data_IF_820355531916
#
_entry.id   IF_820355531916
#
_cell.length_a   1.000
_cell.length_b   1.000
_cell.length_c   1.000
_cell.angle_alpha   90.00
_cell.angle_beta   90.00
_cell.angle_gamma   90.00
#
_symmetry.space_group_name_H-M   'P 1'
#
loop_
_entity.id
_entity.type
_entity.pdbx_description
1 polymer ?
#
# COMPACT_ATOMS: atom_id res chain seq x y z
N UNK A 1 10.93 22.22 16.53
CA UNK A 1 10.57 23.10 15.59
C UNK A 1 11.46 22.81 14.55
N UNK A 2 10.44 22.86 13.59
CA UNK A 2 11.24 22.52 11.87
C UNK A 2 11.65 21.24 11.58
N UNK A 3 11.37 20.77 10.51
CA UNK A 3 10.57 20.85 9.71
C UNK A 3 10.18 18.80 8.76
N UNK A 4 8.41 19.29 8.27
CA UNK A 4 8.66 18.47 7.14
C UNK A 4 9.49 18.19 5.96
N UNK A 5 9.62 16.81 6.35
CA UNK A 5 9.80 16.39 4.73
C UNK A 5 8.82 15.55 4.10
N UNK A 6 7.83 16.32 4.09
CA UNK A 6 6.60 15.43 3.11
C UNK A 6 6.52 15.86 1.71
N UNK A 7 6.99 15.65 0.99
CA UNK A 7 7.30 15.81 -0.06
C UNK A 7 5.91 15.55 -0.53
N UNK A 8 5.10 16.89 -1.19
CA UNK A 8 3.60 17.39 -1.45
C UNK A 8 2.83 16.36 -2.55
N UNK A 9 3.07 14.93 -2.94
CA UNK A 9 2.66 14.37 -3.72
C UNK A 9 1.56 13.10 -3.55
N UNK A 10 1.58 12.63 -1.94
CA UNK A 10 0.86 11.91 -1.84
C UNK A 10 -0.58 11.32 -0.72
N UNK A 11 -1.33 12.58 -1.71
CA UNK A 11 -3.24 12.67 -1.30
C UNK A 11 -3.51 11.67 -0.97
N UNK A 12 -3.87 10.51 -2.20
CA UNK A 12 -5.22 9.69 -1.97
C UNK A 12 -5.18 8.32 -1.26
N UNK A 13 -3.82 7.41 -1.29
CA UNK A 13 -3.67 6.16 -0.32
C UNK A 13 -3.51 6.90 1.02
N UNK A 14 -2.75 8.02 1.24
CA UNK A 14 -2.93 8.76 2.92
C UNK A 14 -4.23 8.49 3.22
N UNK A 15 -5.36 9.13 2.36
CA UNK A 15 -6.29 9.00 2.20
C UNK A 15 -7.43 8.01 3.08
N UNK A 16 -7.21 6.84 2.85
CA UNK A 16 -7.38 5.45 3.41
C UNK A 16 -6.96 5.81 4.84
N UNK A 17 -5.67 5.94 4.66
CA UNK A 17 -4.55 5.95 5.79
C UNK A 17 -5.50 6.73 7.10
N UNK A 18 -5.45 7.84 6.63
CA UNK A 18 -6.06 9.13 7.10
C UNK A 18 -7.53 9.29 7.78
N UNK A 19 -8.47 8.81 6.83
CA UNK A 19 -9.88 8.50 6.94
C UNK A 19 -10.08 7.55 8.09
N UNK A 20 -8.91 6.32 8.27
CA UNK A 20 -9.09 5.04 9.25
C UNK A 20 -8.73 5.86 10.26
N UNK A 21 -7.61 6.79 10.39
CA UNK A 21 -6.74 6.66 11.42
C UNK A 21 -7.13 8.22 12.16
N UNK A 22 -7.77 9.21 11.39
CA UNK A 22 -7.68 10.30 11.55
C UNK A 22 -6.50 10.65 11.99
N UNK A 23 -5.03 10.88 10.66
CA UNK A 23 -3.92 10.99 10.76
C UNK A 23 -3.22 10.95 11.95
N UNK A 24 -3.39 10.00 12.79
CA UNK A 24 -2.86 9.90 14.07
C UNK A 24 -1.86 8.69 14.13
N UNK A 25 -0.27 9.24 14.00
CA UNK A 25 0.73 8.06 13.96
C UNK A 25 0.28 7.12 15.18
N UNK A 26 -0.62 7.44 16.26
CA UNK A 26 -0.65 6.77 17.31
C UNK A 26 -0.86 5.07 17.38
N UNK A 27 -0.44 4.50 17.11
CA UNK A 27 -0.10 2.70 17.55
C UNK A 27 -1.26 1.93 17.90
N UNK A 28 -1.95 3.01 18.85
CA UNK A 28 -3.00 2.55 19.69
C UNK A 28 -4.31 2.57 18.88
N UNK A 29 -4.31 3.63 17.92
CA UNK A 29 -5.48 3.93 16.95
C UNK A 29 -5.68 3.44 15.84
N UNK A 30 -4.08 2.83 15.45
CA UNK A 30 -3.78 2.03 13.98
C UNK A 30 -4.61 1.14 13.90
N UNK A 31 -3.89 0.19 16.05
CA UNK A 31 -4.43 -1.33 16.18
C UNK A 31 -5.88 -1.16 16.42
N UNK A 32 -6.74 -0.42 16.58
CA UNK A 32 -8.07 -0.46 16.93
C UNK A 32 -8.92 -0.04 15.51
N UNK A 33 -8.22 0.77 15.12
CA UNK A 33 -9.08 0.90 13.27
C UNK A 33 -8.51 0.27 12.29
N UNK A 34 -7.72 -0.32 12.21
CA UNK A 34 -7.41 -1.06 10.82
C UNK A 34 -7.10 -2.58 10.99
N UNK A 35 -7.97 -2.87 10.48
CA UNK A 35 -8.13 -4.30 10.46
C UNK A 35 -7.15 -5.05 9.79
N UNK A 36 -7.23 -6.37 10.48
CA UNK A 36 -5.66 -7.40 10.18
C UNK A 36 -6.59 -7.85 8.37
N UNK A 37 -6.05 -8.15 7.10
CA UNK A 37 -6.98 -8.97 6.31
C UNK A 37 -5.83 -9.86 5.70
N UNK A 38 -6.51 -10.45 4.85
CA UNK A 38 -6.02 -11.50 3.99
C UNK A 38 -5.20 -11.10 2.25
N UNK A 39 -4.52 -11.39 1.90
CA UNK A 39 -4.48 -11.68 0.27
C UNK A 39 -5.66 -11.10 -0.30
N UNK A 40 -6.73 -12.05 -0.30
CA UNK A 40 -8.11 -12.48 -0.97
C UNK A 40 -8.84 -11.21 -0.57
N UNK A 41 -8.65 -10.22 0.51
CA UNK A 41 -9.27 -9.64 0.23
C UNK A 41 -9.16 -8.04 -0.22
N UNK A 42 -7.38 -7.72 -0.08
CA UNK A 42 -6.65 -7.03 -1.20
C UNK A 42 -7.08 -7.48 -3.03
N UNK A 43 -7.27 -8.51 -2.94
CA UNK A 43 -6.70 -8.74 -4.72
C UNK A 43 -7.66 -8.67 -5.74
N UNK A 44 -8.86 -7.66 -5.54
CA UNK A 44 -9.63 -6.75 -6.64
C UNK A 44 -8.66 -5.60 -6.31
N UNK A 45 -8.11 -5.24 -5.42
CA UNK A 45 -7.06 -3.43 -5.67
C UNK A 45 -6.08 -4.36 -6.19
N UNK A 46 -5.17 -4.77 -6.10
CA UNK A 46 -4.11 -5.42 -6.76
C UNK A 46 -4.25 -6.09 -8.09
N UNK A 47 -5.57 -6.36 -8.65
CA UNK A 47 -5.91 -6.54 -9.92
C UNK A 47 -6.03 -5.11 -10.42
N UNK A 48 -6.12 -4.00 -10.21
CA UNK A 48 -7.03 -2.81 -10.78
C UNK A 48 -5.81 -2.69 -11.07
N UNK A 49 -4.45 -2.54 -10.29
CA UNK A 49 -3.33 -1.78 -10.19
C UNK A 49 -2.86 -2.68 -11.54
N UNK A 50 -2.41 -4.05 -11.65
CA UNK A 50 -2.46 -4.84 -12.46
C UNK A 50 -2.61 -4.86 -13.95
N UNK A 51 -4.37 -4.05 -14.02
CA UNK A 51 -4.95 -3.85 -15.19
C UNK A 51 -4.72 -2.82 -15.68
N UNK A 52 -3.53 -1.94 -15.19
CA UNK A 52 -3.37 0.17 -15.46
C UNK A 52 -3.67 0.55 -14.55
N UNK A 53 -4.35 0.46 -13.63
CA UNK A 53 -5.00 1.59 -12.96
C UNK A 53 -3.73 2.22 -11.84
N UNK A 54 -3.70 3.81 -12.16
CA UNK A 54 -2.50 4.57 -11.34
C UNK A 54 -2.82 5.60 -10.65
N UNK A 55 -4.16 5.25 -9.92
CA UNK A 55 -4.42 5.92 -8.95
C UNK A 55 -3.87 5.51 -7.61
N UNK A 56 -3.77 6.04 -7.04
CA UNK A 56 -3.32 5.96 -5.50
C UNK A 56 -3.83 4.98 -4.35
N UNK A 57 -4.19 3.64 -5.13
CA UNK A 57 -4.82 2.92 -4.25
C UNK A 57 -4.74 2.00 -2.84
N UNK A 58 -3.00 1.66 -3.19
CA UNK A 58 -2.51 0.90 -1.64
C UNK A 58 -1.40 1.61 -1.42
N UNK A 59 -0.79 2.47 -2.16
CA UNK A 59 0.20 3.62 -1.63
C UNK A 59 0.54 4.45 -2.54
N UNK A 60 0.97 5.56 -1.77
CA UNK A 60 1.35 6.82 -2.47
C UNK A 60 1.59 7.42 -3.60
N UNK A 61 3.05 6.59 -3.98
CA UNK A 61 4.20 6.30 -4.60
C UNK A 61 3.15 5.70 -5.76
N UNK A 62 4.11 5.94 -6.95
CA UNK A 62 3.38 4.89 -8.21
C UNK A 62 4.78 3.51 -7.75
N UNK A 63 3.08 2.44 -7.92
CA UNK A 63 3.77 1.10 -8.44
C UNK A 63 4.63 0.44 -9.47
N UNK A 64 5.68 0.23 -8.96
CA UNK A 64 6.75 -0.19 -10.64
C UNK A 64 7.27 -1.54 -10.65
N UNK A 65 6.51 -2.09 -10.23
CA UNK A 65 6.89 -3.66 -10.63
C UNK A 65 5.76 -4.88 -9.23
N UNK A 66 5.45 -5.47 -9.54
CA UNK A 66 4.75 -7.04 -9.19
C UNK A 66 5.56 -8.34 -8.64
N UNK A 67 5.92 -7.89 -7.28
CA UNK A 67 7.13 -9.25 -6.97
C UNK A 67 5.88 -10.61 -6.49
N UNK A 68 6.28 -11.71 -7.46
CA UNK A 68 5.62 -13.18 -6.77
C UNK A 68 5.99 -13.66 -5.75
N UNK A 69 5.05 -14.00 -4.73
CA UNK A 69 5.38 -14.79 -3.50
C UNK A 69 5.22 -16.20 -4.41
N UNK A 70 6.07 -17.16 -3.35
CA UNK A 70 6.02 -18.49 -3.32
C UNK A 70 4.51 -19.13 -3.24
N UNK A 71 3.71 -18.32 -2.00
CA UNK A 71 2.81 -18.53 -1.97
C UNK A 71 1.40 -18.71 -3.02
N UNK A 72 0.40 -19.17 -2.99
CA UNK A 72 -0.57 -19.07 -3.94
C UNK A 72 -2.04 -18.62 -3.47
N UNK A 73 -2.92 -17.88 -4.33
CA UNK A 73 -4.36 -17.86 -4.24
C UNK A 73 -5.06 -18.38 -5.03
N UNK A 74 -6.09 -19.46 -5.26
CA UNK A 74 -6.77 -19.54 -6.19
C UNK A 74 -6.03 -20.18 -7.61
N UNK A 75 -5.00 -21.08 -7.36
CA UNK A 75 -4.13 -21.64 -7.97
C UNK A 75 -2.79 -20.73 -8.60
N UNK A 76 -3.50 -19.32 -8.52
CA UNK A 76 -2.06 -18.20 -8.88
C UNK A 76 -1.35 -17.76 -8.02
N UNK A 77 -0.35 -17.45 -8.64
CA UNK A 77 0.93 -16.71 -7.37
C UNK A 77 0.70 -15.44 -6.96
N UNK A 78 0.82 -15.33 -5.66
CA UNK A 78 0.39 -13.71 -5.11
C UNK A 78 1.43 -12.58 -5.53
N UNK A 79 0.19 -11.71 -6.12
CA UNK A 79 1.48 -10.81 -6.88
C UNK A 79 1.87 -9.62 -5.53
N UNK A 80 2.50 -9.02 -5.06
CA UNK A 80 2.76 -7.98 -4.22
C UNK A 80 3.32 -6.56 -5.09
N UNK A 81 2.22 -5.58 -4.86
CA UNK A 81 2.83 -4.43 -5.43
C UNK A 81 4.08 -3.87 -4.82
N UNK A 82 5.16 -3.51 -5.71
CA UNK A 82 6.62 -2.67 -4.84
C UNK A 82 6.77 -1.57 -5.91
N UNK A 83 7.20 -0.53 -5.28
CA UNK A 83 7.91 0.56 -5.52
C UNK A 83 9.16 0.95 -5.79
N UNK A 84 9.63 1.59 -6.33
CA UNK A 84 11.07 1.78 -6.49
C UNK A 84 11.98 1.78 -5.41
N UNK A 85 11.81 2.62 -4.81
CA UNK A 85 12.37 2.62 -3.46
C UNK A 85 12.59 1.43 -2.26
N UNK A 86 11.66 0.85 -2.16
CA UNK A 86 12.00 -1.06 -2.01
C UNK A 86 12.42 -1.45 -2.62
N UNK A 87 13.13 -1.48 -3.46
CA UNK A 87 13.94 -2.34 -4.56
C UNK A 87 14.95 -1.73 -4.35
N UNK A 88 15.48 -0.18 -3.38
CA UNK A 88 16.45 0.10 -3.66
C UNK A 88 16.93 -0.03 -2.04
N UNK A 89 16.32 -0.42 -1.20
CA UNK A 89 16.45 -0.88 0.13
C UNK A 89 16.26 -2.29 0.37
N UNK A 90 16.22 -3.16 -0.39
CA UNK A 90 16.34 -4.54 -0.34
C UNK A 90 17.49 -4.95 -1.18
N UNK A 91 18.57 -4.04 -1.86
CA UNK A 91 19.96 -4.57 -2.50
C UNK A 91 21.09 -4.40 -0.79
#
# INVERSE_FOLDING_TARGET
MAIANCDDENAKALQFIEDMTRNTDNRNTFKSKVPVVSYDDLKHDIQRIANGDRSPILCAHPISEFLTSSGISAGERKLRPTIRQEMERRR
#
